data_IF_901459113479
#
_entry.id   IF_901459113479
#
_cell.length_a   1.000
_cell.length_b   1.000
_cell.length_c   1.000
_cell.angle_alpha   90.00
_cell.angle_beta   90.00
_cell.angle_gamma   90.00
#
_symmetry.space_group_name_H-M   'P 1'
#
loop_
_entity.id
_entity.type
_entity.pdbx_description
1 polymer ?
#
# COMPACT_ATOMS: atom_id res chain seq x y z
N UNK A 1 2.49 8.70 -6.42
CA UNK A 1 2.40 7.90 -7.60
C UNK A 1 1.38 8.19 -8.64
N UNK A 2 2.40 7.56 -9.88
CA UNK A 2 1.99 8.30 -11.11
C UNK A 2 0.30 7.56 -11.34
N UNK A 3 -0.66 8.19 -12.04
CA UNK A 3 -1.86 7.97 -12.14
C UNK A 3 -1.47 7.48 -13.27
N UNK A 4 -2.07 5.60 -13.18
CA UNK A 4 -2.30 4.55 -14.22
C UNK A 4 -2.96 5.00 -15.40
N UNK A 5 -2.59 4.46 -16.47
CA UNK A 5 -2.68 4.55 -17.50
C UNK A 5 -4.69 4.39 -17.91
N UNK A 6 -4.94 3.15 -17.35
CA UNK A 6 -5.84 3.09 -17.48
C UNK A 6 -6.67 3.90 -16.99
N UNK A 7 -6.64 4.03 -16.05
CA UNK A 7 -7.07 5.36 -15.03
C UNK A 7 -7.32 6.80 -15.52
N UNK A 8 -6.19 6.68 -16.41
CA UNK A 8 -6.08 8.54 -17.26
C UNK A 8 -7.08 8.12 -18.46
N UNK A 9 -7.06 7.02 -19.05
CA UNK A 9 -8.28 6.88 -20.05
C UNK A 9 -9.77 6.91 -19.34
N UNK A 10 -9.76 6.05 -18.13
CA UNK A 10 -11.56 6.19 -18.08
C UNK A 10 -11.82 7.49 -17.68
N UNK A 11 -10.53 8.59 -16.58
CA UNK A 11 -11.01 9.79 -16.72
C UNK A 11 -11.85 11.00 -17.41
N UNK A 12 -11.28 10.07 -19.33
CA UNK A 12 -11.54 10.86 -19.97
C UNK A 12 -13.55 11.03 -20.87
N UNK A 13 -14.12 9.91 -20.12
CA UNK A 13 -14.84 9.11 -20.42
C UNK A 13 -16.04 10.04 -18.70
N UNK A 14 -15.43 10.05 -17.67
CA UNK A 14 -16.22 9.93 -16.54
C UNK A 14 -15.79 11.33 -15.74
N UNK A 15 -14.82 11.92 -16.25
CA UNK A 15 -14.34 13.06 -15.49
C UNK A 15 -13.79 12.83 -13.77
N UNK A 16 -14.48 13.44 -12.97
CA UNK A 16 -14.05 13.82 -11.57
C UNK A 16 -15.43 12.19 -10.87
N UNK A 17 -15.99 11.38 -11.44
CA UNK A 17 -16.72 10.57 -10.88
C UNK A 17 -15.90 9.55 -9.92
N UNK A 18 -16.88 9.00 -9.17
CA UNK A 18 -16.53 8.22 -8.20
C UNK A 18 -16.11 6.90 -9.05
N UNK A 19 -14.89 6.76 -9.09
CA UNK A 19 -13.77 5.26 -9.53
C UNK A 19 -13.80 4.52 -8.05
N UNK A 20 -14.29 3.14 -8.27
CA UNK A 20 -14.01 2.22 -7.41
C UNK A 20 -13.39 1.25 -8.05
N UNK A 21 -11.84 1.24 -7.28
CA UNK A 21 -10.33 1.08 -7.35
C UNK A 21 -10.09 -0.62 -6.42
N UNK A 22 -9.35 -1.18 -6.93
CA UNK A 22 -8.45 -2.06 -5.84
C UNK A 22 -7.13 -1.30 -5.64
N UNK A 23 -7.09 -1.51 -4.40
CA UNK A 23 -5.68 -0.95 -3.99
C UNK A 23 -4.59 -2.56 -3.27
N UNK A 24 -3.22 -2.78 -3.52
CA UNK A 24 -2.53 -3.50 -2.89
C UNK A 24 -1.53 -3.09 -1.43
N UNK A 25 -1.54 -3.76 -0.86
CA UNK A 25 -0.85 -2.90 0.55
C UNK A 25 -0.03 -4.04 1.06
N UNK A 26 1.62 -3.87 1.00
CA UNK A 26 2.38 -4.77 1.85
C UNK A 26 2.44 -4.09 2.94
N UNK A 27 2.32 -5.30 4.39
CA UNK A 27 3.24 -4.70 5.66
C UNK A 27 4.10 -5.44 5.44
N UNK A 28 5.56 -5.60 4.93
CA UNK A 28 6.88 -6.20 5.36
C UNK A 28 7.83 -6.32 6.71
N UNK A 29 7.58 -7.33 7.09
CA UNK A 29 7.86 -8.08 8.32
C UNK A 29 9.34 -8.17 8.22
N UNK A 30 10.36 -7.83 8.63
CA UNK A 30 11.56 -8.06 9.02
C UNK A 30 11.47 -9.72 10.12
N UNK A 31 12.72 -10.28 9.87
CA UNK A 31 13.18 -11.42 11.16
C UNK A 31 13.11 -10.97 12.46
N UNK A 32 13.59 -9.84 12.16
CA UNK A 32 13.19 -9.07 13.44
C UNK A 32 12.16 -8.41 13.86
N UNK A 33 11.62 -8.44 13.44
CA UNK A 33 10.07 -7.64 13.71
C UNK A 33 9.58 -6.36 13.16
N UNK A 34 10.94 -6.10 12.62
CA UNK A 34 10.73 -4.45 12.33
C UNK A 34 10.16 -4.30 11.27
N UNK A 35 9.43 -3.14 10.54
CA UNK A 35 8.38 -3.09 9.79
C UNK A 35 9.44 -2.07 8.59
N UNK A 36 9.08 -2.39 7.71
CA UNK A 36 9.25 -1.47 6.19
C UNK A 36 8.16 -0.59 5.94
N UNK A 37 8.71 0.84 6.10
CA UNK A 37 7.64 2.20 5.75
C UNK A 37 8.29 2.86 4.87
N UNK A 38 7.56 3.90 3.65
CA UNK A 38 8.24 5.05 3.11
C UNK A 38 7.51 6.16 3.55
N UNK A 39 8.32 7.25 3.37
CA UNK A 39 7.39 8.57 3.54
C UNK A 39 7.29 9.29 1.95
N UNK A 40 5.97 9.08 2.19
CA UNK A 40 5.27 9.45 0.86
C UNK A 40 5.18 10.98 -0.03
N UNK A 41 6.11 11.24 -0.79
CA UNK A 41 6.44 12.54 -1.69
C UNK A 41 4.99 13.17 -1.75
N UNK A 42 3.91 12.41 -1.99
CA UNK A 42 2.57 13.23 -2.51
C UNK A 42 2.04 14.18 -1.28
N UNK A 43 2.05 14.00 0.36
CA UNK A 43 1.69 13.84 1.46
C UNK A 43 2.65 14.27 2.76
N UNK A 44 3.74 13.78 2.02
CA UNK A 44 4.45 13.98 3.57
C UNK A 44 4.77 12.90 4.74
N UNK A 45 4.09 11.82 4.51
CA UNK A 45 3.39 10.90 5.60
C UNK A 45 3.91 9.79 5.62
N UNK A 46 4.31 9.37 6.65
CA UNK A 46 4.59 7.60 6.57
C UNK A 46 3.39 6.75 6.02
N UNK A 47 4.00 5.65 5.72
CA UNK A 47 3.50 4.75 5.24
C UNK A 47 3.66 3.30 4.68
N UNK A 48 3.03 2.32 4.72
CA UNK A 48 2.96 1.00 4.51
C UNK A 48 3.01 1.01 2.59
N UNK A 49 3.92 0.57 1.85
CA UNK A 49 4.19 0.90 0.59
C UNK A 49 3.29 -0.25 -0.12
N UNK A 50 2.90 0.19 -0.81
CA UNK A 50 1.71 -0.50 -2.29
C UNK A 50 1.08 0.49 -3.10
N UNK A 51 0.09 -0.15 -3.90
CA UNK A 51 -0.46 0.65 -5.05
C UNK A 51 -1.36 0.23 -5.65
N UNK A 52 -1.90 0.53 -6.64
CA UNK A 52 -3.24 0.13 -7.65
C UNK A 52 -3.26 -0.53 -8.80
N UNK A 53 -3.40 -1.49 -8.46
CA UNK A 53 -4.29 -3.22 -9.26
C UNK A 53 -4.23 -2.35 -10.33
N UNK A 54 -3.43 -2.94 -11.39
CA UNK A 54 -3.59 -2.49 -12.89
C UNK A 54 -4.72 -3.72 -13.61
N UNK A 55 -5.29 -3.79 -14.30
CA UNK A 55 -6.22 -4.53 -15.33
C UNK A 55 -5.17 -5.70 -15.81
N UNK A 56 -5.75 -6.89 -15.50
CA UNK A 56 -4.85 -8.47 -16.21
C UNK A 56 -3.65 -8.63 -15.05
N UNK A 57 -3.47 -7.74 -13.73
CA UNK A 57 -2.31 -7.69 -12.70
C UNK A 57 -3.35 -9.03 -11.61
N UNK A 58 -2.28 -9.96 -10.89
CA UNK A 58 -2.68 -10.53 -10.19
C UNK A 58 -2.49 -9.95 -8.60
N UNK A 59 -3.19 -10.11 -7.58
CA UNK A 59 -2.75 -8.90 -6.42
C UNK A 59 -1.28 -8.95 -5.91
N UNK A 60 -0.83 -10.17 -5.60
CA UNK A 60 0.57 -10.69 -4.99
C UNK A 60 1.70 -9.94 -6.25
N UNK A 61 1.53 -10.23 -7.28
CA UNK A 61 2.43 -9.83 -8.66
C UNK A 61 2.62 -8.49 -8.31
N UNK A 62 1.49 -7.38 -8.28
CA UNK A 62 1.20 -5.88 -8.38
C UNK A 62 1.94 -5.58 -7.10
N UNK A 63 1.86 -6.36 -5.99
CA UNK A 63 2.14 -5.88 -4.27
C UNK A 63 4.02 -6.02 -4.50
N UNK A 64 4.08 -6.61 -5.16
CA UNK A 64 5.72 -7.17 -5.60
C UNK A 64 6.45 -6.09 -6.28
N UNK A 65 5.88 -5.64 -7.48
CA UNK A 65 6.36 -4.55 -8.29
C UNK A 65 6.10 -3.28 -7.31
N UNK A 66 4.99 -3.08 -6.67
CA UNK A 66 4.97 -2.12 -6.02
C UNK A 66 6.29 -1.59 -5.12
N UNK A 67 6.09 -2.75 -3.89
CA UNK A 67 7.58 -2.26 -3.25
C UNK A 67 8.63 -2.55 -3.61
N UNK A 68 9.22 -3.06 -4.63
CA UNK A 68 10.67 -2.69 -5.24
C UNK A 68 11.04 -2.10 -5.69
N UNK A 69 9.74 -1.21 -6.60
CA UNK A 69 9.53 0.27 -6.92
C UNK A 69 9.57 1.38 -6.10
N UNK A 70 9.02 1.65 -4.67
CA UNK A 70 8.83 2.53 -4.18
C UNK A 70 9.94 2.62 -2.97
N UNK A 71 10.48 0.87 -2.48
CA UNK A 71 11.21 0.97 -1.47
C UNK A 71 12.81 0.28 -1.96
N UNK A 72 12.61 -0.07 -3.07
CA UNK A 72 14.25 -0.84 -3.47
C UNK A 72 14.75 -2.31 -2.45
N UNK A 73 12.93 -2.83 -1.72
CA UNK A 73 13.18 -4.15 -1.37
C UNK A 73 11.98 -5.16 -1.82
N UNK A 74 13.25 -6.35 -2.03
CA UNK A 74 12.26 -7.61 -2.78
C UNK A 74 11.36 -8.32 -1.45
N UNK A 75 10.27 -8.83 -2.38
CA UNK A 75 9.20 -9.37 -1.02
C UNK A 75 8.74 -10.50 -1.23
N UNK A 76 8.25 -11.48 -0.52
CA UNK A 76 7.52 -12.43 -0.77
C UNK A 76 6.44 -12.40 -0.03
N UNK A 77 5.22 -12.26 -0.41
CA UNK A 77 3.96 -12.44 -0.07
C UNK A 77 3.90 -13.73 1.06
N UNK A 78 3.07 -13.95 2.66
CA UNK A 78 3.08 -14.75 3.21
C UNK A 78 1.55 -15.03 3.01
N UNK A 79 0.78 -14.11 3.72
CA UNK A 79 -0.83 -14.27 3.63
C UNK A 79 -1.46 -13.42 2.97
N UNK A 80 -2.58 -12.78 3.08
CA UNK A 80 -3.72 -11.77 2.97
C UNK A 80 -4.05 -11.71 4.45
N UNK A 81 -3.54 -10.23 4.80
CA UNK A 81 -4.09 -9.78 6.72
C UNK A 81 -5.33 -9.37 6.04
N UNK A 82 -5.39 -8.72 5.59
CA UNK A 82 -7.30 -7.80 5.20
C UNK A 82 -7.40 -7.81 3.90
N UNK A 83 -8.87 -7.46 3.71
CA UNK A 83 -9.94 -7.26 3.11
C UNK A 83 -11.04 -6.13 3.58
N UNK A 84 -10.37 -4.50 3.05
CA UNK A 84 -11.27 -3.84 3.80
C UNK A 84 -11.58 -2.76 2.24
N UNK A 85 -13.03 -2.27 2.46
CA UNK A 85 -13.51 -1.04 1.66
C UNK A 85 -12.91 0.23 2.61
N UNK A 86 -12.36 0.98 2.07
CA UNK A 86 -12.00 2.34 2.71
C UNK A 86 -12.68 3.40 2.26
N UNK A 87 -12.97 4.23 3.11
CA UNK A 87 -13.38 5.46 3.10
C UNK A 87 -13.65 6.51 1.59
N UNK A 88 -14.44 7.00 0.83
CA UNK A 88 -14.34 7.65 -0.19
C UNK A 88 -12.87 8.59 -0.46
N UNK A 89 -12.39 9.28 -1.12
CA UNK A 89 -11.17 10.04 -0.79
C UNK A 89 -11.58 10.82 -2.43
N UNK A 90 -11.21 11.96 -2.03
CA UNK A 90 -11.06 13.24 -2.87
C UNK A 90 -9.37 13.72 -3.46
N UNK A 91 -8.80 13.33 -4.33
CA UNK A 91 -7.62 13.97 -4.82
C UNK A 91 -7.65 15.62 -5.03
N UNK A 92 -6.52 16.57 -4.80
CA UNK A 92 -6.17 17.65 -5.11
C UNK A 92 -6.97 17.83 -6.42
N UNK A 93 -7.12 17.50 -7.45
CA UNK A 93 -7.55 17.72 -8.85
C UNK A 93 -9.12 17.95 -9.00
N UNK A 94 -9.72 17.08 -8.07
CA UNK A 94 -10.65 16.67 -7.79
C UNK A 94 -11.12 15.56 -8.46
N UNK A 95 -10.41 14.49 -8.39
CA UNK A 95 -10.79 12.95 -8.90
C UNK A 95 -11.42 12.20 -7.02
N UNK A 96 -12.36 11.69 -7.61
CA UNK A 96 -12.75 10.95 -6.33
C UNK A 96 -12.50 9.11 -6.47
N UNK A 97 -12.44 8.66 -6.07
CA UNK A 97 -11.73 7.15 -5.82
C UNK A 97 -12.45 6.48 -4.19
N UNK A 98 -12.93 5.30 -4.26
CA UNK A 98 -12.83 4.60 -2.94
C UNK A 98 -12.11 3.11 -3.22
N UNK A 99 -11.61 2.73 -2.96
CA UNK A 99 -10.64 0.94 -2.65
C UNK A 99 -11.12 0.13 -1.66
N UNK A 100 -11.40 -0.58 -2.63
CA UNK A 100 -11.30 -2.12 -1.86
C UNK A 100 -9.76 -2.35 -1.68
N UNK A 101 -9.03 -2.09 -0.36
CA UNK A 101 -7.73 -2.51 -0.37
C UNK A 101 -7.45 -4.04 0.11
N UNK A 102 -6.58 -4.98 -0.54
CA UNK A 102 -5.85 -6.03 -0.33
C UNK A 102 -4.58 -6.09 0.43
N UNK A 103 -4.94 -6.23 1.70
CA UNK A 103 -3.26 -6.04 2.60
C UNK A 103 -2.74 -7.43 3.03
N UNK A 104 -1.09 -7.90 2.54
CA UNK A 104 -0.72 -8.42 2.54
C UNK A 104 0.29 -8.39 3.70
N UNK A 105 0.57 -9.13 4.39
CA UNK A 105 1.59 -9.74 5.09
C UNK A 105 2.68 -9.75 4.28
N UNK A 106 3.90 -9.53 4.38
CA UNK A 106 5.04 -9.89 3.17
C UNK A 106 5.97 -10.32 4.19
N UNK A 107 7.43 -10.23 3.88
CA UNK A 107 8.86 -10.73 4.62
C UNK A 107 10.06 -10.37 3.06
N UNK A 108 10.61 -10.08 3.48
CA UNK A 108 12.18 -9.19 3.03
C UNK A 108 12.63 -10.65 2.37
N UNK A 109 12.66 -10.79 1.08
CA UNK A 109 13.64 -11.58 0.38
C UNK A 109 15.09 -11.42 -0.25
N UNK A 110 15.31 -10.16 -0.40
CA UNK A 110 16.35 -9.37 -1.00
C UNK A 110 16.31 -8.02 -1.06
N UNK A 111 16.77 -7.21 -1.72
CA UNK A 111 17.05 -5.67 -2.38
C UNK A 111 17.44 -5.03 -1.30
N UNK A 112 17.61 -3.76 -1.22
CA UNK A 112 17.76 -2.70 0.10
C UNK A 112 17.22 -1.48 -0.18
N UNK A 113 16.85 -1.45 1.45
CA UNK A 113 15.74 -0.01 1.68
C UNK A 113 16.31 0.78 1.13
N UNK A 114 15.55 1.94 -0.27
CA UNK A 114 16.25 2.81 -0.41
C UNK A 114 15.14 3.02 -1.19
N UNK A 115 14.82 5.51 -1.43
CA UNK A 115 13.91 6.13 -1.65
C UNK A 115 13.71 5.84 -3.05
N UNK A 116 13.17 5.64 -4.06
CA UNK A 116 13.20 6.17 -5.66
C UNK A 116 13.13 7.94 -5.36
N UNK A 117 12.83 8.44 -4.94
CA UNK A 117 12.67 9.89 -4.70
C UNK A 117 11.61 10.67 -5.99
N UNK A 118 11.18 9.63 -6.06
CA UNK A 118 9.96 10.20 -6.97
C UNK A 118 8.53 9.85 -5.97
N UNK A 119 8.19 8.99 -5.65
CA UNK A 119 6.95 8.23 -5.26
C UNK A 119 7.72 8.30 -3.24
N UNK A 120 8.64 8.07 -2.85
CA UNK A 120 9.26 7.84 -1.81
C UNK A 120 10.63 8.82 -1.48
N UNK A 121 10.00 9.45 -0.24
CA UNK A 121 11.25 10.84 0.26
C UNK A 121 12.24 9.65 0.88
N UNK A 122 11.51 8.82 1.59
CA UNK A 122 12.60 8.31 2.81
C UNK A 122 12.35 6.72 2.77
N UNK A 123 12.62 5.64 3.00
CA UNK A 123 12.86 4.32 3.27
C UNK A 123 13.14 3.77 4.58
N UNK A 124 12.71 2.92 5.84
CA UNK A 124 13.47 2.86 6.73
C UNK A 124 12.55 1.75 7.44
N UNK A 125 13.61 0.69 8.13
CA UNK A 125 12.80 -0.35 9.13
C UNK A 125 12.62 0.03 10.49
N UNK A 126 11.29 0.17 11.03
CA UNK A 126 11.07 0.50 12.05
C UNK A 126 10.39 -0.55 13.22
N UNK A 127 10.88 -0.43 14.33
CA UNK A 127 10.78 -1.17 15.51
C UNK A 127 8.69 -0.83 15.87
N UNK A 128 8.34 -2.12 16.15
CA UNK A 128 6.46 -2.10 16.19
C UNK A 128 6.66 -0.83 17.06
N UNK A 129 7.37 -0.82 18.43
CA UNK A 129 6.96 0.27 19.46
C UNK A 129 7.62 1.64 19.09
N UNK A 130 8.35 1.87 17.70
CA UNK A 130 9.31 2.98 17.95
C UNK A 130 8.34 3.35 16.37
N UNK A 131 7.20 3.01 15.89
CA UNK A 131 7.04 3.80 15.04
C UNK A 131 6.40 5.21 14.82
N UNK A 132 6.40 5.40 13.09
CA UNK A 132 6.61 7.34 13.26
C UNK A 132 4.88 7.17 12.90
N UNK A 133 4.96 8.59 13.15
CA UNK A 133 3.38 8.80 13.25
C UNK A 133 2.60 8.80 11.99
N UNK A 134 1.68 8.40 11.99
CA UNK A 134 1.13 7.80 10.66
C UNK A 134 -0.36 7.80 10.88
N UNK A 135 -1.85 7.69 10.07
CA UNK A 135 -2.79 7.69 10.00
C UNK A 135 -3.35 6.46 10.59
N UNK A 136 -4.80 6.56 10.87
CA UNK A 136 -4.86 5.31 11.81
C UNK A 136 -5.02 3.79 10.56
N UNK A 137 -5.75 4.15 9.56
CA UNK A 137 -6.08 2.89 8.59
C UNK A 137 -4.99 2.52 7.89
N UNK A 138 -3.18 3.14 8.71
CA UNK A 138 -1.88 2.23 7.81
C UNK A 138 -1.58 1.51 9.61
N UNK A 139 -1.98 2.09 10.40
CA UNK A 139 -2.19 1.74 11.78
C UNK A 139 -2.78 0.11 12.11
N UNK A 140 -3.87 0.72 11.44
CA UNK A 140 -4.92 -1.13 11.24
C UNK A 140 -4.10 -1.94 10.16
N UNK A 141 -3.88 -1.47 9.28
CA UNK A 141 -2.67 -2.67 8.29
C UNK A 141 -2.20 -3.34 9.01
N UNK A 142 -1.06 -2.36 10.04
CA UNK A 142 -0.01 -2.99 10.15
C UNK A 142 -0.69 -3.78 11.31
N UNK A 143 -1.54 -3.27 12.12
CA UNK A 143 -2.22 -4.65 13.45
C UNK A 143 -2.64 -6.17 12.64
N UNK A 144 -3.48 -5.81 11.27
CA UNK A 144 -4.14 -6.81 11.01
C UNK A 144 -2.56 -7.70 9.99
N UNK A 145 -1.92 -7.14 9.73
CA UNK A 145 -0.72 -8.14 9.65
C UNK A 145 0.07 -8.80 10.50
N UNK A 146 0.28 -8.67 11.45
CA UNK A 146 1.06 -8.90 12.99
C UNK A 146 0.30 -9.79 13.50
N UNK A 147 -1.27 -10.04 13.35
CA UNK A 147 -2.06 -10.82 13.96
C UNK A 147 -1.72 -11.94 13.52
N UNK A 148 -1.71 -13.33 13.82
CA UNK A 148 -1.66 -14.42 13.57
C UNK A 148 -3.11 -14.75 12.94
N UNK A 149 -3.48 -15.36 12.60
CA UNK A 149 -4.74 -16.67 11.74
C UNK A 149 -5.63 -15.64 10.44
N UNK A 150 -7.05 -15.98 10.59
CA UNK A 150 -7.23 -15.44 8.96
C UNK A 150 -7.16 -14.27 9.06
N UNK A 151 -7.27 -13.66 7.56
CA UNK A 151 -7.74 -12.69 7.08
C UNK A 151 -8.49 -11.47 7.51
N UNK A 152 -8.22 -10.74 8.08
CA UNK A 152 -9.75 -9.79 8.61
C UNK A 152 -10.68 -8.86 7.50
N UNK A 153 -11.81 -9.05 7.64
CA UNK A 153 -12.72 -8.59 6.89
C UNK A 153 -13.89 -7.92 8.19
N UNK A 154 -14.66 -6.71 7.78
CA UNK A 154 -15.49 -5.63 8.49
C UNK A 154 -16.67 -7.47 8.23
N UNK A 155 -17.31 -7.52 9.55
CA UNK A 155 -18.05 -7.98 9.65
C UNK A 155 -19.86 -7.44 8.88
N UNK A 156 -20.60 -7.88 8.55
CA UNK A 156 -21.86 -7.09 8.31
C UNK A 156 -22.82 -6.22 9.40
#
# INVERSE_FOLDING_TARGET
MPTPDFILRLRKHVGHELLWLTGVTAVVVAESGEILLHRRADDGFWSTPGGILEPGEQPAAALVREVAEETGVDVAPERIASVVTEPPFTYGNGDRVQFMDVTFRCRPVGGSARPDEEESLEVGWFAPDRLPPMNERVMRRIAHAREEGPAYYAAP
#
